data_IF_730718070615
#
_entry.id   IF_730718070615
#
_cell.length_a   1.000
_cell.length_b   1.000
_cell.length_c   1.000
_cell.angle_alpha   90.00
_cell.angle_beta   90.00
_cell.angle_gamma   90.00
#
_symmetry.space_group_name_H-M   'P 1'
#
loop_
_entity.id
_entity.type
_entity.pdbx_description
1 polymer ?
#
# COMPACT_ATOMS: atom_id res chain seq x y z
N UNK A 1 23.37 -5.46 4.10
CA UNK A 1 22.96 -4.82 2.95
C UNK A 1 21.55 -4.32 3.39
N UNK A 2 21.59 -2.68 3.59
CA UNK A 2 20.14 -2.36 3.81
C UNK A 2 19.41 -2.24 2.23
N UNK A 3 18.40 -2.85 2.32
CA UNK A 3 18.11 -2.65 0.95
C UNK A 3 16.07 -2.22 1.82
N UNK A 4 16.23 -0.94 2.10
CA UNK A 4 14.96 -0.27 2.13
C UNK A 4 14.40 0.38 1.31
N UNK A 5 13.91 -0.25 -0.26
CA UNK A 5 12.69 0.52 -1.14
C UNK A 5 11.23 -0.34 -1.27
N UNK A 6 10.74 0.19 -0.65
CA UNK A 6 9.13 0.27 -0.66
C UNK A 6 8.49 1.21 -1.71
N UNK A 7 9.32 0.60 -3.19
CA UNK A 7 8.67 1.46 -3.95
C UNK A 7 8.52 0.54 -5.41
N UNK A 8 7.75 -0.65 -4.72
CA UNK A 8 7.68 -1.83 -6.00
C UNK A 8 6.48 -1.35 -6.84
N UNK A 9 6.78 -1.03 -8.30
CA UNK A 9 5.70 -0.36 -8.89
C UNK A 9 4.95 0.89 -8.91
N UNK A 10 5.11 2.01 -8.05
CA UNK A 10 4.27 3.08 -8.32
C UNK A 10 5.79 4.79 -7.95
N UNK A 11 5.37 5.41 -9.25
CA UNK A 11 6.41 6.87 -8.90
C UNK A 11 5.35 7.66 -8.27
N UNK A 12 4.45 7.22 -7.33
CA UNK A 12 3.85 8.15 -6.75
C UNK A 12 4.01 7.71 -5.12
N UNK A 13 4.92 8.56 -4.35
CA UNK A 13 5.35 8.11 -2.96
C UNK A 13 4.32 8.11 -2.14
N UNK A 14 4.09 6.71 -1.84
CA UNK A 14 2.81 6.18 -1.35
C UNK A 14 2.82 6.04 0.72
N UNK A 15 2.02 6.65 0.99
CA UNK A 15 2.37 6.54 2.53
C UNK A 15 2.28 5.27 2.87
N UNK A 16 2.95 3.96 2.75
CA UNK A 16 3.00 3.02 3.17
C UNK A 16 3.10 2.86 4.85
N UNK A 17 2.16 2.61 5.94
CA UNK A 17 2.05 2.70 7.31
C UNK A 17 2.94 1.72 7.61
N UNK A 18 2.87 0.17 7.11
CA UNK A 18 3.57 -0.72 7.54
C UNK A 18 3.55 -1.39 6.60
N UNK A 19 4.92 -2.79 6.58
CA UNK A 19 4.46 -4.01 5.96
C UNK A 19 4.33 -4.83 6.74
N UNK A 20 2.77 -5.69 6.93
CA UNK A 20 2.11 -6.58 7.41
C UNK A 20 2.55 -7.87 7.36
N UNK A 21 3.12 -8.54 6.10
CA UNK A 21 3.44 -10.16 5.80
C UNK A 21 4.33 -10.06 4.71
N UNK A 22 5.03 -10.86 5.12
CA UNK A 22 6.03 -11.31 3.78
C UNK A 22 6.41 -12.69 3.59
N UNK A 23 6.72 -13.11 2.47
CA UNK A 23 7.07 -14.91 2.28
C UNK A 23 7.96 -14.74 0.98
N UNK A 24 8.26 -15.70 0.34
CA UNK A 24 9.52 -15.99 -0.99
C UNK A 24 8.83 -15.58 -1.71
N UNK A 25 7.48 -15.01 -2.53
CA UNK A 25 6.64 -14.54 -3.46
C UNK A 25 5.89 -13.46 -3.36
N UNK A 26 5.70 -13.06 -1.88
CA UNK A 26 4.69 -11.72 -1.39
C UNK A 26 5.31 -10.60 -0.89
N UNK A 27 4.78 -10.06 -0.76
CA UNK A 27 4.72 -9.08 0.68
C UNK A 27 3.63 -7.98 0.63
N UNK A 28 3.02 -7.94 1.69
CA UNK A 28 1.59 -7.41 2.31
C UNK A 28 1.99 -6.17 2.72
N UNK A 29 1.61 -5.40 2.28
CA UNK A 29 1.78 -3.70 2.61
C UNK A 29 0.61 -3.16 3.15
N UNK A 30 0.58 -2.37 4.37
CA UNK A 30 -1.01 -1.82 4.79
C UNK A 30 -0.52 -0.49 4.32
N UNK A 31 -1.47 0.47 3.39
CA UNK A 31 -1.29 2.29 3.19
C UNK A 31 -2.45 3.00 3.68
N UNK A 32 -2.15 3.90 4.15
CA UNK A 32 -3.16 4.84 4.24
C UNK A 32 -3.58 5.14 3.07
N UNK A 33 -5.29 5.54 3.51
CA UNK A 33 -6.44 5.84 2.09
C UNK A 33 -7.00 6.90 2.50
N UNK A 34 -6.47 8.00 1.98
CA UNK A 34 -6.89 9.61 2.00
C UNK A 34 -8.09 9.40 1.15
N UNK A 35 -8.10 8.73 -0.24
CA UNK A 35 -9.07 8.92 -0.76
C UNK A 35 -10.09 8.09 -0.19
N UNK A 36 -10.42 7.28 0.44
CA UNK A 36 -11.69 6.80 1.11
C UNK A 36 -11.64 7.66 2.42
N UNK A 37 -10.85 8.84 3.17
CA UNK A 37 -10.69 9.12 4.18
C UNK A 37 -11.70 10.79 3.27
N UNK A 38 -11.17 10.89 2.08
CA UNK A 38 -11.83 11.86 1.33
C UNK A 38 -13.42 11.89 1.48
N UNK A 39 -14.03 10.48 0.81
CA UNK A 39 -15.35 10.10 0.39
C UNK A 39 -15.86 10.33 1.80
N UNK A 40 -15.47 9.65 2.88
CA UNK A 40 -15.92 9.11 4.59
C UNK A 40 -16.45 11.27 4.85
N UNK A 41 -15.98 12.11 4.15
CA UNK A 41 -16.12 13.35 5.25
C UNK A 41 -16.02 13.39 6.28
N UNK A 42 -15.11 12.37 7.16
CA UNK A 42 -14.46 12.83 8.61
C UNK A 42 -13.78 13.23 8.53
N UNK A 43 -13.01 14.49 9.56
CA UNK A 43 -12.17 15.39 9.64
C UNK A 43 -10.39 14.40 9.52
N UNK A 44 -9.57 15.30 9.10
CA UNK A 44 -8.29 14.54 9.16
C UNK A 44 -7.70 13.91 10.22
N UNK A 45 -7.91 14.26 11.61
CA UNK A 45 -8.03 13.18 12.64
C UNK A 45 -8.38 11.40 12.68
N UNK A 46 -9.50 11.57 11.80
CA UNK A 46 -9.83 10.25 11.63
C UNK A 46 -9.11 9.10 10.36
N UNK A 47 -7.60 9.70 9.98
CA UNK A 47 -6.88 8.82 8.90
C UNK A 47 -6.55 7.76 9.58
N UNK A 48 -6.36 7.50 11.06
CA UNK A 48 -5.71 6.19 11.67
C UNK A 48 -6.65 5.27 11.17
N UNK A 49 -8.39 5.94 10.93
CA UNK A 49 -9.30 4.86 10.81
C UNK A 49 -8.64 3.99 9.44
N UNK A 50 -8.54 4.66 8.72
CA UNK A 50 -8.92 4.33 6.84
C UNK A 50 -7.22 4.24 6.05
N UNK A 51 -7.31 2.54 6.11
CA UNK A 51 -6.22 2.11 5.97
C UNK A 51 -6.91 1.01 4.77
N UNK A 52 -5.79 1.07 3.61
CA UNK A 52 -6.12 -0.71 2.89
C UNK A 52 -4.69 -1.69 3.22
N UNK A 53 -4.92 -3.12 2.75
CA UNK A 53 -3.78 -3.66 2.33
C UNK A 53 -3.84 -4.14 0.83
N UNK A 54 -2.50 -4.17 0.28
CA UNK A 54 -2.34 -4.75 -0.98
C UNK A 54 -1.15 -5.70 -0.65
N UNK A 55 -1.35 -6.84 -1.28
CA UNK A 55 -0.28 -7.67 -1.61
C UNK A 55 0.09 -7.82 -3.15
N UNK A 56 1.57 -7.67 -2.87
CA UNK A 56 2.36 -7.69 -4.12
C UNK A 56 2.68 -9.34 -4.24
N UNK A 57 2.46 -10.14 -5.30
CA UNK A 57 2.55 -11.03 -5.53
C UNK A 57 4.22 -11.33 -7.20
N UNK A 58 5.00 -11.79 -6.63
CA UNK A 58 5.71 -12.50 -7.57
C UNK A 58 5.08 -13.21 -8.24
N UNK A 59 4.78 -12.78 -9.85
CA UNK A 59 3.98 -13.72 -10.80
C UNK A 59 5.72 -13.91 -12.56
N UNK A 60 6.49 -15.12 -11.97
CA UNK A 60 7.09 -15.52 -12.85
C UNK A 60 8.01 -13.93 -12.96
N UNK A 61 7.94 -13.64 -13.75
CA UNK A 61 9.40 -12.24 -14.13
C UNK A 61 8.69 -10.92 -13.82
N UNK A 62 7.13 -10.62 -13.42
CA UNK A 62 6.76 -9.35 -13.22
C UNK A 62 6.02 -9.95 -11.17
N UNK A 63 5.60 -8.52 -11.19
CA UNK A 63 4.94 -8.33 -10.17
C UNK A 63 3.52 -7.92 -10.12
N UNK A 64 2.05 -8.85 -9.55
CA UNK A 64 0.82 -8.33 -9.69
C UNK A 64 0.55 -7.91 -8.67
N UNK A 65 -0.42 -7.12 -7.96
CA UNK A 65 -1.05 -6.53 -7.03
C UNK A 65 -2.09 -7.29 -6.39
N UNK A 66 -2.59 -7.48 -5.71
CA UNK A 66 -3.48 -7.92 -5.37
C UNK A 66 -4.40 -6.54 -4.66
N UNK A 67 -5.45 -6.65 -4.62
CA UNK A 67 -6.19 -5.24 -4.03
C UNK A 67 -6.36 -3.86 -4.89
N UNK A 68 -6.87 -3.13 -4.31
CA UNK A 68 -7.19 -1.68 -5.01
C UNK A 68 -5.88 -1.08 -4.19
N UNK A 69 -4.79 -0.34 -4.84
CA UNK A 69 -3.59 0.33 -4.33
C UNK A 69 -4.79 1.70 -4.09
N UNK A 70 -4.51 2.64 -3.10
CA UNK A 70 -5.42 3.97 -3.28
C UNK A 70 -4.13 5.06 -3.02
N UNK A 71 -4.82 6.26 -3.41
CA UNK A 71 -4.16 7.19 -3.64
C UNK A 71 -3.76 7.79 -4.87
N UNK A 72 -3.90 6.96 -6.40
CA UNK A 72 -2.77 6.37 -7.46
C UNK A 72 -3.46 7.79 -8.25
N UNK A 73 -5.16 8.49 -8.15
CA UNK A 73 -5.22 9.89 -8.75
C UNK A 73 -4.04 10.98 -8.76
#
# INVERSE_FOLDING_TARGET
>A
MTGEYLGVGTDTVQQHTEVVDSGDDFVTVRYKDYEALRDSGEPFAAAPKYTTVVTYRWVGDHVEPEGRIPNLD
#
